data_IF_059135815076
#
_entry.id   IF_059135815076
#
_cell.length_a   1.000
_cell.length_b   1.000
_cell.length_c   1.000
_cell.angle_alpha   90.00
_cell.angle_beta   90.00
_cell.angle_gamma   90.00
#
_symmetry.space_group_name_H-M   'P 1'
#
loop_
_entity.id
_entity.type
_entity.pdbx_description
1 polymer ?
#
# COMPACT_ATOMS: atom_id res chain seq x y z
N UNK A 1 42.65 -17.49 -18.32
CA UNK A 1 41.46 -17.09 -17.13
C UNK A 1 40.14 -17.63 -17.35
N UNK A 2 41.00 -18.47 -16.12
CA UNK A 2 39.44 -19.51 -16.39
C UNK A 2 38.34 -18.69 -14.70
N UNK A 3 37.46 -18.58 -15.54
CA UNK A 3 36.53 -18.35 -14.49
C UNK A 3 35.85 -19.79 -13.54
N UNK A 4 36.01 -19.87 -12.49
CA UNK A 4 35.43 -21.08 -11.49
C UNK A 4 33.92 -20.47 -11.66
N UNK A 5 33.43 -21.10 -11.69
CA UNK A 5 31.63 -21.13 -12.07
C UNK A 5 31.50 -21.56 -10.55
N UNK A 6 30.18 -20.28 -9.98
CA UNK A 6 29.79 -20.21 -8.99
C UNK A 6 28.84 -21.89 -8.94
N UNK A 7 29.09 -22.96 -8.66
CA UNK A 7 28.34 -24.34 -7.77
C UNK A 7 27.10 -23.50 -6.82
N UNK A 8 26.41 -23.29 -7.30
CA UNK A 8 25.21 -23.73 -6.38
C UNK A 8 25.16 -24.99 -5.39
N UNK A 9 25.41 -24.30 -4.06
CA UNK A 9 25.07 -25.59 -3.09
C UNK A 9 23.82 -25.82 -3.46
N UNK A 10 23.37 -27.06 -3.63
CA UNK A 10 21.64 -27.67 -3.27
C UNK A 10 21.26 -26.97 -2.11
N UNK A 11 20.04 -26.31 -2.21
CA UNK A 11 19.42 -25.93 -1.29
C UNK A 11 18.91 -27.59 -0.26
N UNK A 12 19.41 -27.16 0.52
CA UNK A 12 19.56 -28.28 1.86
C UNK A 12 17.93 -27.98 2.08
N UNK A 13 16.91 -28.96 1.91
CA UNK A 13 15.62 -28.94 2.11
C UNK A 13 15.59 -28.98 3.68
N UNK A 14 15.68 -27.98 4.29
CA UNK A 14 15.24 -27.39 5.17
C UNK A 14 13.33 -27.55 5.34
N UNK A 15 13.24 -28.51 5.86
CA UNK A 15 11.55 -29.57 5.66
C UNK A 15 11.14 -27.88 6.52
N UNK A 16 10.05 -27.42 5.87
CA UNK A 16 9.35 -26.65 6.78
C UNK A 16 8.55 -27.09 7.52
N UNK A 17 9.32 -26.94 8.93
CA UNK A 17 7.95 -27.44 10.03
C UNK A 17 6.79 -27.06 10.29
N UNK A 18 5.97 -27.74 9.61
CA UNK A 18 4.73 -27.34 9.32
C UNK A 18 4.04 -26.85 10.03
N UNK A 19 3.67 -25.36 10.59
CA UNK A 19 3.49 -24.75 11.82
C UNK A 19 2.05 -25.32 12.01
N UNK A 20 1.88 -25.76 13.03
CA UNK A 20 0.50 -26.70 13.39
C UNK A 20 -0.53 -25.40 13.85
N UNK A 21 -1.41 -25.51 13.12
CA UNK A 21 -2.84 -24.20 12.88
C UNK A 21 -3.79 -25.17 13.90
N UNK A 22 -4.08 -24.21 15.18
CA UNK A 22 -5.24 -24.16 15.87
C UNK A 22 -6.73 -24.29 14.66
N UNK A 23 -7.61 -25.15 15.52
CA UNK A 23 -8.64 -25.18 14.84
C UNK A 23 -9.31 -23.97 14.29
N UNK A 24 -9.42 -22.83 14.66
CA UNK A 24 -9.99 -21.44 14.28
C UNK A 24 -9.35 -20.72 12.99
N UNK A 25 -7.91 -21.32 13.09
CA UNK A 25 -6.80 -21.07 12.06
C UNK A 25 -7.31 -21.71 11.15
N UNK A 26 -7.74 -23.16 11.22
CA UNK A 26 -7.95 -24.26 9.90
C UNK A 26 -9.44 -23.60 9.59
N UNK A 27 -9.83 -23.13 10.19
CA UNK A 27 -11.52 -22.51 10.03
C UNK A 27 -11.42 -21.36 8.98
N UNK A 28 -10.17 -20.80 8.98
CA UNK A 28 -9.98 -18.93 8.44
C UNK A 28 -9.26 -19.92 7.30
N UNK A 29 -8.93 -20.87 7.09
CA UNK A 29 -8.15 -21.49 5.94
C UNK A 29 -9.11 -22.43 4.75
N UNK A 30 -10.14 -22.82 5.76
CA UNK A 30 -11.10 -24.00 5.29
C UNK A 30 -12.09 -22.68 4.62
N UNK A 31 -12.19 -21.54 4.82
CA UNK A 31 -13.19 -20.58 4.06
C UNK A 31 -13.72 -21.01 2.37
N UNK A 32 -14.80 -21.21 2.28
CA UNK A 32 -15.07 -21.38 0.75
C UNK A 32 -15.27 -20.18 -0.07
N UNK A 33 -14.91 -20.17 -1.58
CA UNK A 33 -14.70 -19.27 -2.35
C UNK A 33 -16.01 -18.12 -2.10
N UNK A 34 -15.81 -16.79 -2.24
CA UNK A 34 -16.80 -16.20 -2.40
C UNK A 34 -17.40 -15.70 -0.67
N UNK A 35 -16.72 -16.26 -0.08
CA UNK A 35 -16.86 -15.88 1.51
C UNK A 35 -16.07 -14.48 1.86
N UNK A 36 -16.92 -14.01 2.73
CA UNK A 36 -16.20 -12.71 3.83
C UNK A 36 -16.17 -12.89 4.93
N UNK A 37 -15.20 -12.65 5.91
CA UNK A 37 -14.69 -13.16 7.15
C UNK A 37 -14.56 -11.55 7.78
N UNK A 38 -14.59 -11.70 9.21
CA UNK A 38 -13.39 -10.78 10.16
C UNK A 38 -13.12 -11.48 11.13
N UNK A 39 -11.38 -11.74 11.23
CA UNK A 39 -10.73 -12.84 12.03
C UNK A 39 -10.07 -11.67 12.69
N UNK A 40 -10.77 -12.14 14.50
CA UNK A 40 -10.70 -11.68 15.61
C UNK A 40 -9.78 -11.98 16.32
N UNK A 41 -8.51 -11.87 17.07
CA UNK A 41 -7.99 -12.38 17.47
C UNK A 41 -6.65 -11.35 18.32
N UNK A 42 -6.42 -11.38 19.85
CA UNK A 42 -5.39 -10.85 20.83
C UNK A 42 -4.28 -10.70 20.09
N UNK A 43 -3.21 -9.81 20.38
CA UNK A 43 -1.85 -9.84 20.18
C UNK A 43 -1.21 -10.85 20.11
N UNK A 44 -0.70 -11.45 19.06
CA UNK A 44 0.65 -12.84 19.13
C UNK A 44 -0.55 -13.87 18.79
N UNK A 45 -1.78 -13.94 18.63
CA UNK A 45 -2.35 -15.03 18.11
C UNK A 45 -2.64 -15.90 16.90
N UNK A 46 -1.15 -15.08 16.08
CA UNK A 46 -0.94 -16.04 15.10
C UNK A 46 -1.73 -15.50 13.70
N UNK A 47 -2.58 -14.44 13.49
CA UNK A 47 -3.57 -13.62 13.12
C UNK A 47 -2.73 -13.39 11.22
N UNK A 48 -1.25 -12.97 10.99
CA UNK A 48 -0.53 -13.10 10.36
C UNK A 48 0.12 -14.27 9.69
N UNK A 49 0.24 -14.91 10.58
CA UNK A 49 0.56 -16.47 9.72
C UNK A 49 -0.82 -17.05 9.91
N UNK A 50 -2.16 -17.33 9.98
CA UNK A 50 -2.99 -17.74 9.08
C UNK A 50 -3.46 -16.97 7.84
N UNK A 51 -2.90 -15.67 7.82
CA UNK A 51 -3.24 -14.56 6.71
C UNK A 51 -2.50 -15.39 5.73
N UNK A 52 -1.17 -16.00 5.78
CA UNK A 52 0.27 -16.59 4.80
C UNK A 52 -0.66 -17.91 4.52
N UNK A 53 -0.67 -18.49 5.32
CA UNK A 53 -1.21 -20.29 5.19
C UNK A 53 -2.71 -20.31 4.20
N UNK A 54 -3.53 -19.21 4.75
CA UNK A 54 -4.72 -19.18 3.75
C UNK A 54 -4.45 -18.52 2.55
N UNK A 55 -3.51 -17.44 2.20
CA UNK A 55 -2.79 -17.64 0.62
C UNK A 55 -1.81 -18.07 0.09
N UNK A 56 -1.17 -19.57 0.87
CA UNK A 56 -0.74 -20.54 0.34
C UNK A 56 -1.54 -21.84 0.14
N UNK A 57 -2.42 -21.79 0.94
CA UNK A 57 -3.97 -22.69 0.53
C UNK A 57 -4.60 -22.32 -0.69
N UNK A 58 -5.03 -21.12 -0.81
CA UNK A 58 -5.51 -20.44 -2.69
C UNK A 58 -4.63 -20.89 -3.33
N UNK A 59 -3.41 -20.14 -3.34
CA UNK A 59 -2.43 -20.67 -4.43
C UNK A 59 -1.84 -22.13 -4.75
N UNK A 60 -1.47 -22.85 -3.97
CA UNK A 60 -0.86 -24.45 -3.72
C UNK A 60 -2.06 -25.47 -3.47
N UNK A 61 -2.66 -24.67 -2.66
CA UNK A 61 -3.82 -26.35 -2.87
C UNK A 61 -5.13 -26.20 -3.64
N UNK A 62 -5.63 -24.58 -4.13
CA UNK A 62 -6.93 -24.25 -4.76
C UNK A 62 -6.50 -24.11 -6.14
N UNK A 63 -4.94 -24.19 -6.33
CA UNK A 63 -4.26 -23.14 -7.85
C UNK A 63 -4.83 -21.74 -8.24
N UNK A 64 -5.24 -21.22 -7.59
CA UNK A 64 -5.30 -19.99 -8.03
C UNK A 64 -4.02 -19.36 -8.39
N UNK A 65 -4.15 -18.16 -9.42
CA UNK A 65 -2.78 -17.23 -9.99
C UNK A 65 -2.36 -16.56 -9.15
N UNK A 66 -1.29 -16.81 -8.98
CA UNK A 66 -0.51 -15.51 -7.85
C UNK A 66 -1.10 -14.14 -7.98
N UNK A 67 -1.71 -13.67 -9.33
CA UNK A 67 -2.23 -12.57 -9.58
C UNK A 67 -3.57 -12.76 -9.14
N UNK A 68 -4.10 -13.22 -8.49
CA UNK A 68 -5.67 -13.46 -8.12
C UNK A 68 -5.70 -13.09 -6.38
N UNK A 69 -4.61 -13.03 -6.08
CA UNK A 69 -4.51 -12.78 -5.01
C UNK A 69 -4.02 -12.32 -4.24
N UNK A 70 -4.51 -11.41 -3.20
CA UNK A 70 -3.89 -9.87 -2.84
C UNK A 70 -3.97 -9.87 -1.57
N UNK A 71 -2.59 -9.62 -0.27
CA UNK A 71 -2.63 -8.75 0.71
C UNK A 71 -2.76 -7.65 1.13
N UNK A 72 -3.82 -7.17 2.00
CA UNK A 72 -3.21 -5.79 2.22
C UNK A 72 -2.75 -5.59 3.73
N UNK A 73 -1.35 -4.67 3.88
CA UNK A 73 -1.27 -4.14 5.18
C UNK A 73 -1.39 -2.99 5.34
N UNK A 74 -1.13 -2.32 7.18
CA UNK A 74 -1.51 -0.75 6.91
C UNK A 74 -0.48 -0.30 7.02
N UNK A 75 0.94 -0.71 7.12
CA UNK A 75 2.04 0.05 6.72
C UNK A 75 3.22 -0.43 5.88
N UNK A 76 4.18 0.52 5.25
CA UNK A 76 5.18 -0.30 4.09
C UNK A 76 6.06 -1.12 4.57
N UNK A 77 6.46 -0.90 5.88
CA UNK A 77 7.05 -2.04 6.46
C UNK A 77 6.40 -3.39 6.84
N UNK A 78 5.56 -3.05 7.00
CA UNK A 78 4.34 -4.67 7.33
C UNK A 78 4.44 -5.53 5.98
N UNK A 79 3.72 -4.19 5.33
CA UNK A 79 3.45 -4.90 4.03
C UNK A 79 4.57 -6.01 3.17
N UNK A 80 6.09 -5.17 3.30
CA UNK A 80 7.23 -6.25 3.05
C UNK A 80 7.90 -6.69 3.84
N UNK A 81 7.49 -6.71 5.14
CA UNK A 81 7.59 -8.11 5.85
C UNK A 81 7.00 -9.61 5.29
N UNK A 82 5.47 -8.52 5.22
CA UNK A 82 4.69 -9.53 4.56
C UNK A 82 4.67 -10.32 3.56
N UNK A 83 5.29 -9.45 2.20
CA UNK A 83 5.67 -9.94 0.82
C UNK A 83 6.64 -10.95 1.03
N UNK A 84 8.17 -10.95 1.92
CA UNK A 84 8.87 -11.92 2.19
C UNK A 84 8.54 -12.84 2.77
N UNK A 85 7.87 -13.20 3.47
CA UNK A 85 7.35 -14.47 4.30
C UNK A 85 6.53 -15.28 3.16
N UNK A 86 5.08 -14.54 2.58
CA UNK A 86 4.72 -14.84 1.66
C UNK A 86 5.17 -15.81 0.42
N UNK A 87 6.48 -14.91 0.13
CA UNK A 87 7.11 -15.64 -1.24
C UNK A 87 8.03 -16.71 -0.66
N UNK A 88 8.54 -16.63 0.36
CA UNK A 88 9.11 -18.04 0.86
C UNK A 88 8.31 -18.62 1.44
N UNK A 89 7.18 -19.14 1.95
CA UNK A 89 6.02 -19.62 1.77
C UNK A 89 5.60 -20.41 1.04
N UNK A 90 5.32 -19.30 -0.26
CA UNK A 90 4.53 -20.41 -1.64
C UNK A 90 5.71 -20.96 -2.78
N UNK A 91 7.13 -20.31 -2.47
CA UNK A 91 8.32 -20.92 -2.94
C UNK A 91 7.94 -20.78 -4.42
N UNK A 92 7.10 -19.79 -5.63
CA UNK A 92 6.90 -20.13 -6.68
C UNK A 92 6.56 -18.72 -7.33
N UNK A 93 7.49 -18.86 -8.40
CA UNK A 93 7.44 -17.20 -9.17
C UNK A 93 6.36 -16.23 -9.04
N UNK A 94 6.08 -14.98 -8.59
CA UNK A 94 5.10 -14.03 -8.61
C UNK A 94 5.29 -12.53 -9.75
N UNK A 95 4.14 -12.75 -10.39
CA UNK A 95 4.45 -11.37 -11.45
C UNK A 95 4.26 -10.12 -10.58
N UNK A 96 4.40 -9.72 -9.24
CA UNK A 96 4.21 -8.70 -8.36
C UNK A 96 3.97 -9.20 -6.92
N UNK A 97 4.56 -7.95 -6.62
CA UNK A 97 3.94 -8.01 -4.41
C UNK A 97 2.88 -8.72 -4.37
N UNK A 98 2.65 -10.21 -3.59
CA UNK A 98 1.15 -10.35 -2.76
C UNK A 98 1.03 -9.84 -1.74
N UNK A 99 1.75 -8.97 -0.98
CA UNK A 99 1.36 -8.30 -0.19
C UNK A 99 1.59 -6.38 -0.52
N UNK A 100 0.78 -5.33 -0.13
CA UNK A 100 1.13 -3.72 -0.75
C UNK A 100 0.05 -3.30 1.05
N UNK A 101 0.45 -1.85 0.54
CA UNK A 101 -0.61 -1.00 1.41
C UNK A 101 -1.41 -0.96 0.30
N UNK A 102 -2.66 -0.36 0.88
CA UNK A 102 -3.92 0.31 0.06
C UNK A 102 -3.84 1.13 -1.03
N UNK A 103 -2.71 2.32 -0.71
CA UNK A 103 -2.62 3.47 -1.50
C UNK A 103 -1.57 2.76 -2.40
N UNK A 104 -0.47 1.88 -2.39
CA UNK A 104 -0.01 1.14 -3.39
C UNK A 104 -0.46 0.43 -4.26
N UNK A 105 -1.78 -0.17 -4.16
CA UNK A 105 -2.67 -0.58 -4.49
C UNK A 105 -3.29 0.35 -5.83
N UNK A 106 -3.86 1.66 -4.94
CA UNK A 106 -4.41 2.18 -5.90
C UNK A 106 -3.31 3.14 -6.55
N UNK A 107 -2.45 3.62 -6.79
CA UNK A 107 -1.49 4.31 -6.99
C UNK A 107 -1.00 3.35 -8.49
N UNK A 108 -0.99 2.25 -8.19
CA UNK A 108 -1.54 0.94 -9.59
C UNK A 108 -2.10 1.09 -10.27
N UNK A 109 -3.43 1.27 -10.08
CA UNK A 109 -4.54 1.04 -10.54
C UNK A 109 -5.17 2.18 -11.38
N UNK A 110 -4.49 3.59 -10.96
CA UNK A 110 -5.13 4.86 -11.43
C UNK A 110 -3.78 4.71 -12.71
N UNK A 111 -2.15 4.16 -12.25
CA UNK A 111 -1.58 4.46 -13.62
C UNK A 111 -1.88 3.31 -14.72
N UNK A 112 -2.57 2.48 -13.62
CA UNK A 112 -2.97 1.46 -14.95
C UNK A 112 -3.82 2.05 -15.97
N UNK A 113 -5.16 2.65 -14.94
CA UNK A 113 -6.09 3.38 -16.19
C UNK A 113 -5.32 4.33 -16.86
N UNK A 114 -4.81 5.47 -16.34
CA UNK A 114 -3.73 5.98 -17.38
C UNK A 114 -3.10 5.74 -18.46
N UNK A 115 -2.65 4.81 -18.47
CA UNK A 115 -1.93 4.06 -19.52
C UNK A 115 -2.62 3.38 -20.29
N UNK A 116 -4.04 3.24 -19.96
CA UNK A 116 -5.06 2.50 -21.00
C UNK A 116 -5.70 3.82 -21.59
N UNK A 117 -5.66 4.86 -21.17
CA UNK A 117 -6.79 5.68 -21.64
C UNK A 117 -5.40 6.92 -22.32
N UNK A 118 -4.24 6.76 -22.38
CA UNK A 118 -3.23 7.41 -23.43
C UNK A 118 -2.99 8.58 -22.40
N UNK A 119 -3.45 8.88 -21.07
CA UNK A 119 -2.70 9.89 -20.33
C UNK A 119 -1.51 9.86 -19.72
N UNK A 120 -1.23 11.17 -19.40
CA UNK A 120 -0.11 11.21 -18.67
C UNK A 120 -0.10 10.20 -17.39
N UNK A 121 1.24 9.49 -17.17
CA UNK A 121 1.17 8.70 -15.82
C UNK A 121 0.92 9.61 -14.39
N UNK A 122 0.33 8.76 -13.33
CA UNK A 122 -0.02 9.62 -12.19
C UNK A 122 1.63 9.87 -11.48
N UNK A 123 1.74 11.17 -10.99
CA UNK A 123 2.91 11.16 -9.93
C UNK A 123 2.67 11.39 -8.51
N UNK A 124 3.44 10.81 -8.05
CA UNK A 124 3.42 10.87 -6.15
C UNK A 124 3.96 12.43 -5.84
N UNK A 125 3.07 12.92 -5.51
CA UNK A 125 4.06 14.72 -5.24
C UNK A 125 4.37 14.61 -3.35
N UNK A 126 5.56 14.78 -3.18
CA UNK A 126 6.64 14.82 -1.79
C UNK A 126 5.77 16.08 -1.21
N UNK A 127 5.45 16.31 0.61
CA UNK A 127 5.08 17.31 1.08
C UNK A 127 5.67 18.62 0.63
N UNK A 128 7.36 18.62 0.26
CA UNK A 128 7.76 19.50 0.22
C UNK A 128 7.23 20.26 -1.18
N UNK A 129 7.27 19.17 -2.49
CA UNK A 129 6.18 19.63 -3.38
C UNK A 129 5.15 20.41 -3.26
N UNK A 130 4.63 19.84 -2.96
CA UNK A 130 3.40 20.18 -2.22
C UNK A 130 3.19 21.22 -1.49
N UNK A 131 3.65 21.67 -0.95
CA UNK A 131 4.36 23.15 0.46
C UNK A 131 4.48 24.46 -0.94
N UNK A 132 5.19 23.90 -1.70
CA UNK A 132 5.81 24.82 -2.79
C UNK A 132 4.92 25.82 -4.03
N UNK A 133 4.28 24.59 -4.22
CA UNK A 133 2.72 24.46 -5.31
C UNK A 133 1.76 25.27 -4.30
N UNK A 134 1.44 25.01 -2.99
CA UNK A 134 0.61 25.79 -2.47
C UNK A 134 1.27 27.93 -2.10
N UNK A 135 2.39 27.35 -2.26
CA UNK A 135 3.28 28.89 -1.68
C UNK A 135 3.31 29.91 -3.00
N UNK A 136 3.76 29.08 -4.44
CA UNK A 136 3.13 29.81 -5.73
C UNK A 136 1.85 30.20 -5.55
N UNK A 137 1.10 29.61 -5.75
CA UNK A 137 -0.51 29.62 -5.67
C UNK A 137 -0.82 31.28 -4.77
N UNK A 138 -0.40 31.08 -3.28
CA UNK A 138 -0.88 32.10 -2.99
C UNK A 138 -0.14 33.24 -2.40
N UNK A 139 1.29 33.33 -3.91
CA UNK A 139 1.35 34.28 -3.80
C UNK A 139 1.09 34.97 -5.31
N UNK A 140 0.80 34.12 -6.18
CA UNK A 140 0.04 34.60 -7.01
C UNK A 140 -1.19 35.23 -7.25
N UNK A 141 -1.97 34.64 -6.01
CA UNK A 141 -3.44 35.25 -5.44
C UNK A 141 -2.91 36.93 -5.28
N UNK A 142 -1.92 36.91 -4.21
CA UNK A 142 -1.88 38.23 -3.74
C UNK A 142 -1.18 39.25 -4.85
N UNK A 143 -0.65 38.76 -5.86
CA UNK A 143 0.05 39.77 -6.76
C UNK A 143 -0.98 40.30 -7.96
N UNK A 144 -1.67 39.04 -8.12
CA UNK A 144 -2.95 39.42 -9.00
C UNK A 144 -4.21 39.80 -8.76
N UNK A 145 -3.93 40.30 -7.26
CA UNK A 145 -5.45 40.47 -6.22
C UNK A 145 -6.82 39.27 -7.12
N UNK A 146 -6.26 38.14 -7.31
CA UNK A 146 -6.87 36.39 -7.47
C UNK A 146 -7.09 35.63 -6.12
N UNK A 147 -8.09 34.47 -6.68
CA UNK A 147 -8.11 33.64 -5.79
C UNK A 147 -9.41 33.98 -4.82
N UNK A 148 -9.39 33.12 -3.79
CA UNK A 148 -10.77 32.85 -3.22
C UNK A 148 -11.27 34.27 -2.25
N UNK A 149 -12.21 34.50 -1.84
CA UNK A 149 -12.84 35.57 -0.80
C UNK A 149 -12.41 34.90 0.27
N UNK A 150 -11.01 35.41 1.19
CA UNK A 150 -10.53 34.92 2.10
C UNK A 150 -11.69 35.57 3.53
N UNK A 151 -11.64 34.84 4.09
CA UNK A 151 -12.44 35.62 5.46
C UNK A 151 -11.21 36.74 5.94
N UNK A 152 -11.94 37.41 6.87
CA UNK A 152 -11.61 39.09 7.53
C UNK A 152 -10.17 38.49 8.02
N UNK A 153 -10.05 37.81 9.00
CA UNK A 153 -8.75 37.09 9.82
C UNK A 153 -7.97 36.53 8.97
N UNK A 154 -7.74 36.29 7.81
CA UNK A 154 -6.95 36.12 7.01
C UNK A 154 -6.23 36.82 5.68
N UNK A 155 -5.80 37.98 6.47
CA UNK A 155 -5.07 39.00 5.75
C UNK A 155 -3.94 38.52 4.87
N UNK A 156 -3.28 39.45 3.91
CA UNK A 156 -2.41 38.70 3.49
C UNK A 156 -0.96 38.48 4.22
N UNK A 157 -0.51 39.20 5.75
CA UNK A 157 0.72 38.83 6.30
C UNK A 157 0.39 37.51 6.77
N UNK A 158 -0.83 37.22 7.16
CA UNK A 158 -1.55 35.65 7.34
C UNK A 158 -1.31 34.42 6.29
N UNK A 159 -1.76 35.16 5.14
CA UNK A 159 -1.79 34.04 3.70
C UNK A 159 -0.07 33.58 3.58
N UNK A 160 0.42 34.75 3.91
CA UNK A 160 2.14 34.68 3.20
C UNK A 160 2.81 33.72 4.57
N UNK A 161 2.34 33.57 5.86
CA UNK A 161 2.83 32.44 6.53
C UNK A 161 2.85 30.99 6.16
N UNK A 162 4.36 30.68 6.82
CA UNK A 162 4.39 28.78 6.07
C UNK A 162 3.22 28.13 7.04
N UNK A 163 3.23 28.68 8.42
CA UNK A 163 1.93 28.12 9.50
C UNK A 163 0.40 28.10 8.47
N UNK A 164 0.20 28.93 8.05
CA UNK A 164 -1.04 28.91 7.48
C UNK A 164 -1.11 27.83 6.05
N UNK A 165 0.38 27.83 5.33
CA UNK A 165 0.14 26.97 4.28
C UNK A 165 0.13 25.30 5.10
N UNK A 166 0.24 25.08 6.02
CA UNK A 166 0.40 24.08 6.50
C UNK A 166 -0.66 23.18 6.68
N UNK A 167 -1.52 24.70 8.03
CA UNK A 167 -3.27 24.76 8.20
C UNK A 167 -3.70 24.61 6.76
N UNK A 168 -3.43 25.11 5.78
CA UNK A 168 -4.51 24.80 4.56
C UNK A 168 -4.13 23.16 4.07
N UNK A 169 -3.11 22.79 3.97
CA UNK A 169 -2.78 21.33 3.40
C UNK A 169 -3.70 20.34 4.68
N UNK A 170 -3.32 20.29 5.16
CA UNK A 170 -3.86 19.88 6.40
C UNK A 170 -5.87 19.94 6.44
N UNK A 171 -6.11 20.83 6.10
CA UNK A 171 -7.86 21.46 5.55
C UNK A 171 -8.02 20.42 4.85
N UNK A 172 -7.48 20.55 3.57
CA UNK A 172 -7.41 19.88 2.10
C UNK A 172 -7.48 18.64 2.11
N UNK A 173 -6.68 18.21 2.89
CA UNK A 173 -6.09 16.59 2.98
C UNK A 173 -7.44 16.27 3.85
N UNK A 174 -8.20 16.87 5.11
CA UNK A 174 -9.22 16.18 5.79
C UNK A 174 -10.38 16.66 5.05
N UNK A 175 -11.07 17.43 3.76
CA UNK A 175 -11.88 18.03 2.85
C UNK A 175 -11.41 16.41 2.32
N UNK A 176 -10.71 15.93 1.35
CA UNK A 176 -10.37 14.67 0.53
C UNK A 176 -11.07 13.78 1.20
N UNK A 177 -10.21 13.49 2.65
CA UNK A 177 -10.49 12.35 3.32
C UNK A 177 -11.95 11.58 3.51
N UNK A 178 -12.71 12.86 3.04
CA UNK A 178 -14.47 13.20 3.74
C UNK A 178 -15.36 13.44 2.42
N UNK A 179 -14.55 12.97 1.31
CA UNK A 179 -15.36 13.40 -0.01
C UNK A 179 -16.05 14.94 0.16
N UNK A 180 -15.35 15.80 0.67
CA UNK A 180 -15.68 17.25 0.49
C UNK A 180 -14.97 17.91 -0.77
N UNK A 181 -15.73 18.32 -1.88
CA UNK A 181 -15.20 18.73 -2.98
C UNK A 181 -16.03 20.12 -3.63
#
# INVERSE_FOLDING_TARGET
>A
MIVRGFRMRPAGTAASTGIALDGAQAEVIALPDGASAAVLGAPGTGKTTTLIEAVADRVLGRGYATGEVLALSASRTAATALRDRIALRLGVPTNGPLARTATSLAFQLVGERARRDGLEPPRLLTGGEQDQIIAELLSGHLEDGSGPLWPEPLVDEVRALRGFRTELRELMARCAERGVT
#
